data_IF_962487874476
#
_entry.id   IF_962487874476
#
_cell.length_a   1.000
_cell.length_b   1.000
_cell.length_c   1.000
_cell.angle_alpha   90.00
_cell.angle_beta   90.00
_cell.angle_gamma   90.00
#
_symmetry.space_group_name_H-M   'P 1'
#
loop_
_entity.id
_entity.type
_entity.pdbx_description
1 polymer ?
#
# COMPACT_ATOMS: atom_id res chain seq x y z
N UNK A 1 -14.38 -16.26 4.39
CA UNK A 1 -12.90 -15.57 3.81
C UNK A 1 -13.00 -14.31 3.83
N UNK A 2 -12.53 -13.60 4.33
CA UNK A 2 -12.04 -12.25 3.84
C UNK A 2 -10.66 -12.21 3.36
N UNK A 3 -11.01 -12.70 1.77
CA UNK A 3 -10.27 -12.75 0.48
C UNK A 3 -9.97 -10.86 0.17
N UNK A 4 -8.88 -10.50 0.92
CA UNK A 4 -7.78 -9.70 0.23
C UNK A 4 -8.09 -9.39 -1.10
N UNK A 5 -9.37 -8.70 -1.01
CA UNK A 5 -9.66 -8.18 -2.11
C UNK A 5 -8.81 -6.83 -2.86
N UNK A 6 -7.94 -6.61 -1.17
CA UNK A 6 -6.86 -5.17 -1.23
C UNK A 6 -5.82 -5.74 -2.00
N UNK A 7 -5.41 -7.25 -1.51
CA UNK A 7 -3.85 -7.69 -2.00
C UNK A 7 -3.87 -7.96 -3.23
N UNK A 8 -4.68 -8.34 -3.74
CA UNK A 8 -4.90 -8.80 -5.41
C UNK A 8 -4.68 -7.86 -6.46
N UNK A 9 -4.62 -6.27 -5.91
CA UNK A 9 -4.23 -5.27 -6.56
C UNK A 9 -2.85 -5.14 -6.47
N UNK A 10 -2.35 -5.29 -5.29
CA UNK A 10 -0.68 -5.06 -5.50
C UNK A 10 0.42 -5.62 -5.34
N UNK A 11 0.07 -6.73 -5.13
CA UNK A 11 0.84 -8.04 -4.73
C UNK A 11 -0.20 -9.31 -5.66
N UNK A 12 0.52 -9.97 -6.26
CA UNK A 12 0.18 -11.04 -7.34
C UNK A 12 -0.01 -12.45 -6.24
N UNK A 13 -0.97 -13.08 -6.26
CA UNK A 13 -1.32 -14.65 -5.56
C UNK A 13 0.02 -15.07 -5.19
N UNK A 14 0.80 -15.00 -6.04
CA UNK A 14 2.23 -15.88 -6.37
C UNK A 14 3.49 -15.24 -5.42
N UNK A 15 3.13 -13.91 -4.92
CA UNK A 15 3.97 -12.88 -4.04
C UNK A 15 3.56 -13.61 -2.66
N UNK A 16 2.56 -13.96 -2.29
CA UNK A 16 1.65 -14.10 -0.71
C UNK A 16 2.41 -15.28 -0.35
N UNK A 17 2.77 -15.52 0.92
CA UNK A 17 3.02 -16.68 1.83
C UNK A 17 1.84 -17.22 2.69
N UNK A 18 1.08 -18.67 2.69
CA UNK A 18 0.24 -19.74 2.53
C UNK A 18 1.23 -20.05 3.78
N UNK A 19 0.36 -19.80 5.14
CA UNK A 19 0.25 -20.61 6.32
C UNK A 19 -0.20 -21.98 6.38
N UNK A 20 0.48 -23.12 6.47
CA UNK A 20 0.17 -23.90 6.46
C UNK A 20 0.36 -24.78 7.51
N UNK A 21 -0.92 -25.45 8.34
CA UNK A 21 -0.76 -25.82 9.74
C UNK A 21 -1.71 -27.89 8.93
N UNK A 22 -0.73 -28.43 9.98
CA UNK A 22 -1.49 -29.92 10.12
C UNK A 22 -2.72 -30.17 10.37
N UNK A 23 -3.05 -29.27 11.57
CA UNK A 23 -4.15 -29.42 12.35
C UNK A 23 -5.36 -28.23 11.83
N UNK A 24 -5.56 -27.24 11.19
CA UNK A 24 -6.81 -26.91 10.44
C UNK A 24 -7.34 -27.35 9.48
N UNK A 25 -8.76 -27.48 10.08
CA UNK A 25 -9.70 -28.20 8.96
C UNK A 25 -10.10 -26.78 7.78
N UNK A 26 -9.70 -27.34 6.89
CA UNK A 26 -9.79 -26.73 5.48
C UNK A 26 -10.51 -25.51 5.50
N UNK A 27 -11.19 -24.60 6.23
CA UNK A 27 -12.45 -23.87 5.30
C UNK A 27 -11.57 -22.20 5.95
N UNK A 28 -10.14 -22.23 6.67
CA UNK A 28 -9.72 -21.02 6.80
C UNK A 28 -7.87 -20.92 6.54
N UNK A 29 -7.47 -20.64 4.96
CA UNK A 29 -6.68 -20.33 4.65
C UNK A 29 -5.97 -19.35 5.13
N UNK A 30 -4.80 -19.33 6.16
CA UNK A 30 -3.98 -17.96 6.26
C UNK A 30 -2.80 -17.66 5.69
N UNK A 31 -3.03 -16.25 5.47
CA UNK A 31 -1.40 -15.76 4.58
C UNK A 31 -0.77 -14.80 5.49
N UNK A 32 0.37 -14.74 5.14
CA UNK A 32 1.06 -13.62 5.93
C UNK A 32 1.08 -11.97 4.71
N UNK A 33 0.39 -11.25 5.64
CA UNK A 33 0.68 -9.93 5.02
C UNK A 33 1.85 -9.61 4.43
N UNK A 34 1.23 -8.90 2.86
CA UNK A 34 1.93 -8.25 1.91
C UNK A 34 2.39 -6.90 2.28
N UNK A 35 1.07 -6.00 2.40
CA UNK A 35 1.15 -4.72 3.51
C UNK A 35 -0.23 -4.90 4.36
N UNK A 36 -0.34 -3.65 4.94
CA UNK A 36 -1.31 -3.34 5.79
C UNK A 36 -2.43 -2.30 5.42
N UNK A 37 -2.41 -2.07 3.83
CA UNK A 37 -3.90 -1.53 3.69
C UNK A 37 -5.09 -1.94 3.47
N UNK A 38 -5.00 -3.52 2.65
CA UNK A 38 -6.62 -4.09 3.34
C UNK A 38 -6.81 -4.33 4.80
N UNK A 39 -5.82 -4.62 5.91
CA UNK A 39 -5.91 -4.26 6.47
C UNK A 39 -6.74 -3.22 7.13
N UNK A 40 -6.00 -2.15 7.16
CA UNK A 40 -6.62 -0.46 7.91
C UNK A 40 -7.88 -0.28 7.11
N UNK A 41 -8.21 -0.74 6.03
CA UNK A 41 -9.38 -0.51 5.34
C UNK A 41 -10.81 -1.42 5.74
N UNK A 42 -10.16 -2.60 6.19
CA UNK A 42 -11.30 -3.92 6.86
C UNK A 42 -11.49 -3.71 7.98
N UNK A 43 -10.62 -2.72 9.02
CA UNK A 43 -11.54 -1.90 9.88
C UNK A 43 -12.72 -0.83 10.11
N UNK A 44 -12.70 -1.16 9.16
CA UNK A 44 -14.03 0.05 8.43
C UNK A 44 -15.39 -0.68 7.54
N UNK A 45 -14.98 -2.17 7.11
CA UNK A 45 -15.72 -2.60 6.50
C UNK A 45 -17.40 -3.03 7.17
N UNK A 46 -18.01 -3.02 6.08
CA UNK A 46 -19.24 -2.79 6.40
C UNK A 46 -19.98 -1.75 7.59
N UNK A 47 -19.18 -0.94 7.80
CA UNK A 47 -19.31 0.42 8.10
C UNK A 47 -20.13 1.36 7.74
N UNK A 48 -21.30 2.03 8.02
CA UNK A 48 -21.71 3.64 8.32
C UNK A 48 -21.22 4.63 8.62
N UNK A 49 -20.23 5.50 8.64
CA UNK A 49 -19.45 6.46 9.11
C UNK A 49 -20.13 7.87 9.28
N UNK A 50 -20.11 8.41 10.35
CA UNK A 50 -21.11 9.82 10.43
C UNK A 50 -19.80 10.59 9.98
N UNK A 51 -20.19 11.65 9.03
CA UNK A 51 -19.59 13.06 8.12
C UNK A 51 -18.82 13.67 8.74
N UNK A 52 -19.21 13.63 10.26
CA UNK A 52 -18.86 14.56 11.43
C UNK A 52 -17.11 13.89 11.83
N UNK A 53 -17.15 12.81 11.83
CA UNK A 53 -15.73 11.65 11.68
C UNK A 53 -14.70 11.50 10.73
N UNK A 54 -15.12 12.28 9.78
CA UNK A 54 -14.30 12.20 8.54
C UNK A 54 -13.71 13.52 8.06
N UNK A 55 -12.14 13.51 7.65
CA UNK A 55 -11.55 12.22 7.32
C UNK A 55 -11.09 11.37 8.52
N UNK A 56 -11.73 9.88 8.54
CA UNK A 56 -10.70 9.01 9.49
C UNK A 56 -9.64 8.47 8.96
N UNK A 57 -8.74 8.97 9.21
CA UNK A 57 -7.19 8.62 9.47
C UNK A 57 -6.59 7.66 10.47
N UNK A 58 -6.16 6.54 9.61
CA UNK A 58 -5.07 5.54 10.46
C UNK A 58 -3.76 5.18 9.95
N UNK A 59 -3.04 4.64 10.27
CA UNK A 59 -1.95 4.11 10.12
C UNK A 59 -1.29 3.10 10.37
N UNK A 60 -0.34 2.00 10.11
CA UNK A 60 0.31 0.94 10.87
C UNK A 60 1.67 0.82 10.40
N UNK A 61 2.07 0.53 11.30
CA UNK A 61 3.19 -0.20 11.53
C UNK A 61 3.66 -1.86 11.33
N UNK A 62 3.76 -2.44 10.25
CA UNK A 62 3.19 -3.81 10.47
C UNK A 62 4.52 -4.40 9.48
N UNK A 63 5.28 -5.58 9.45
CA UNK A 63 6.13 -6.88 9.53
C UNK A 63 5.38 -6.98 7.84
N UNK A 64 5.60 -6.81 6.85
CA UNK A 64 5.07 -7.84 5.74
C UNK A 64 6.00 -8.55 4.86
N UNK A 65 5.87 -9.43 4.28
CA UNK A 65 5.90 -10.19 3.92
C UNK A 65 5.59 -10.81 2.37
N UNK A 66 7.36 -10.89 1.35
CA UNK A 66 6.74 -11.20 0.00
C UNK A 66 7.25 -12.60 -0.35
N UNK A 67 7.04 -13.33 -1.36
CA UNK A 67 7.43 -14.39 -1.79
C UNK A 67 8.74 -13.71 -2.74
N UNK A 68 8.81 -12.72 -3.41
CA UNK A 68 9.16 -12.06 -4.74
C UNK A 68 9.15 -12.90 -6.09
N UNK A 69 8.28 -14.36 -6.15
CA UNK A 69 8.20 -14.83 -6.97
C UNK A 69 7.83 -14.11 -8.00
N UNK A 70 8.85 -14.18 -9.31
CA UNK A 70 9.11 -14.11 -10.82
C UNK A 70 10.09 -13.04 -10.54
N UNK A 71 10.37 -12.41 -9.68
CA UNK A 71 11.58 -10.89 -9.50
C UNK A 71 12.76 -11.45 -10.40
N UNK A 72 13.19 -11.15 -11.39
CA UNK A 72 14.36 -12.32 -11.72
C UNK A 72 15.21 -10.61 -12.29
N UNK A 73 16.53 -10.71 -12.13
CA UNK A 73 17.13 -9.72 -12.19
C UNK A 73 18.41 -8.97 -10.98
N UNK A 74 18.74 -7.93 -11.30
CA UNK A 74 20.01 -6.98 -10.70
C UNK A 74 19.37 -6.47 -9.36
N UNK A 75 18.13 -6.33 -9.39
CA UNK A 75 17.19 -5.84 -8.10
C UNK A 75 16.93 -6.98 -6.83
N UNK A 76 17.05 -7.93 -7.21
CA UNK A 76 16.93 -9.22 -6.34
C UNK A 76 18.11 -9.69 -5.34
N UNK A 77 19.15 -8.74 -5.37
CA UNK A 77 19.98 -8.77 -4.97
C UNK A 77 20.84 -7.90 -3.37
N UNK A 78 20.87 -7.95 -2.01
CA UNK A 78 20.92 -7.22 -1.21
C UNK A 78 19.80 -6.35 -0.37
N UNK A 79 19.69 -5.18 -0.17
CA UNK A 79 18.38 -5.11 1.13
C UNK A 79 17.28 -4.17 0.24
N UNK A 80 17.73 -3.85 -1.19
CA UNK A 80 16.65 -3.41 -1.94
C UNK A 80 14.89 -4.38 -1.94
N UNK A 81 15.44 -5.73 -2.14
CA UNK A 81 14.01 -6.48 -2.52
C UNK A 81 14.40 -8.07 -1.21
N UNK A 82 13.97 -7.63 -0.20
CA UNK A 82 13.52 -9.13 0.80
C UNK A 82 12.20 -9.78 1.05
N UNK A 83 12.49 -11.14 1.37
CA UNK A 83 10.90 -11.30 1.47
C UNK A 83 10.69 -11.07 2.93
N UNK A 84 10.99 -10.61 4.08
CA UNK A 84 10.41 -9.96 4.55
C UNK A 84 10.68 -8.39 5.19
N UNK A 85 9.86 -6.80 5.04
CA UNK A 85 10.76 -5.70 5.51
C UNK A 85 9.40 -4.73 6.44
N UNK A 86 9.61 -3.97 6.96
CA UNK A 86 8.75 -3.41 7.69
C UNK A 86 8.14 -2.14 6.93
N UNK A 87 6.88 -2.12 6.64
CA UNK A 87 6.25 -0.77 6.17
C UNK A 87 5.11 -0.03 7.29
N UNK A 88 5.26 0.72 7.06
CA UNK A 88 4.50 2.41 7.47
C UNK A 88 3.61 2.56 6.21
N UNK A 89 2.26 2.61 6.81
CA UNK A 89 0.91 2.31 5.56
C UNK A 89 0.01 3.53 6.70
N UNK A 90 -0.15 4.79 5.59
CA UNK A 90 -1.06 5.77 6.17
C UNK A 90 -2.57 5.64 5.12
N UNK A 91 -3.92 5.35 5.40
CA UNK A 91 -4.89 5.14 5.01
C UNK A 91 -5.47 6.42 5.20
N UNK A 92 -6.99 6.36 4.80
CA UNK A 92 -8.20 7.74 4.92
C UNK A 92 -9.38 7.46 4.20
N UNK A 93 -10.35 7.39 5.35
CA UNK A 93 -11.45 7.31 4.45
C UNK A 93 -12.17 8.81 4.87
N UNK A 94 -12.81 9.45 3.78
CA UNK A 94 -12.62 10.95 3.64
C UNK A 94 -14.01 10.99 2.47
N UNK A 95 -14.61 11.90 2.66
CA UNK A 95 -15.94 12.34 1.94
C UNK A 95 -14.85 13.05 0.53
N UNK A 96 -15.87 12.66 -0.33
CA UNK A 96 -14.97 12.76 -2.30
C UNK A 96 -14.87 14.16 -1.80
N UNK A 97 -15.18 15.59 -1.24
CA UNK A 97 -14.52 16.93 -1.46
C UNK A 97 -12.96 16.64 -0.41
N UNK A 98 -13.68 16.17 0.27
CA UNK A 98 -11.98 16.17 1.20
C UNK A 98 -10.56 15.13 0.48
N UNK A 99 -10.87 14.66 -0.87
CA UNK A 99 -9.99 13.57 -0.76
C UNK A 99 -8.79 14.42 -1.83
N UNK A 100 -9.11 15.16 -2.27
CA UNK A 100 -7.56 16.23 -2.52
C UNK A 100 -6.16 16.82 -1.74
N UNK A 101 -7.28 17.40 -0.61
CA UNK A 101 -6.84 17.67 0.47
C UNK A 101 -6.02 16.41 1.31
N UNK A 102 -7.00 15.47 1.74
CA UNK A 102 -6.03 14.43 2.18
C UNK A 102 -4.64 14.19 1.45
N UNK A 103 -4.55 13.77 0.32
CA UNK A 103 -4.24 13.47 -0.85
C UNK A 103 -2.55 14.65 -0.60
N UNK A 104 -3.29 15.50 -0.57
CA UNK A 104 -1.77 16.51 -0.81
C UNK A 104 -1.12 16.22 1.03
N UNK A 105 -1.84 16.16 1.66
CA UNK A 105 -1.87 16.16 3.20
C UNK A 105 -0.28 14.85 3.49
N UNK A 106 -0.66 13.89 2.73
CA UNK A 106 -0.18 12.79 2.61
C UNK A 106 1.19 12.68 2.06
N UNK A 107 1.30 13.45 0.67
CA UNK A 107 2.15 13.42 0.02
C UNK A 107 3.13 14.97 0.59
N UNK A 108 2.64 15.45 1.36
CA UNK A 108 3.89 16.31 2.59
C UNK A 108 4.12 15.53 3.20
N UNK A 109 3.48 15.14 4.04
CA UNK A 109 4.27 13.98 4.96
C UNK A 109 5.77 13.10 4.59
N UNK A 110 4.72 12.90 3.61
CA UNK A 110 6.13 11.80 2.57
C UNK A 110 7.46 12.24 2.18
N UNK A 111 7.13 13.56 1.65
CA UNK A 111 8.09 14.37 1.14
C UNK A 111 9.06 15.19 2.46
N UNK A 112 8.23 15.92 3.23
CA UNK A 112 8.97 15.94 4.94
C UNK A 112 9.89 15.06 5.36
N UNK A 113 9.38 13.38 5.20
CA UNK A 113 10.07 12.14 5.29
C UNK A 113 11.37 11.93 5.04
N UNK A 114 11.30 12.06 3.57
CA UNK A 114 12.73 12.23 3.06
C UNK A 114 13.69 13.18 3.24
N UNK A 115 12.83 14.07 3.15
CA UNK A 115 13.84 15.59 3.58
C UNK A 115 14.42 15.52 5.17
N UNK A 116 13.73 15.07 5.78
CA UNK A 116 14.57 15.04 7.55
C UNK A 116 15.45 14.04 7.42
N UNK A 117 15.26 12.58 6.66
CA UNK A 117 16.13 12.11 6.10
C UNK A 117 17.79 12.39 5.61
N UNK A 118 17.32 13.71 4.94
CA UNK A 118 18.50 13.74 3.97
C UNK A 118 18.59 13.27 3.01
N UNK A 119 17.79 12.31 1.92
CA UNK A 119 17.46 11.76 1.30
C UNK A 119 17.29 12.91 -0.34
N UNK A 120 18.00 12.48 -1.38
CA UNK A 120 17.56 12.87 -2.76
C UNK A 120 16.80 12.24 -3.02
N UNK A 121 15.85 12.78 -3.66
CA UNK A 121 14.61 12.08 -4.00
C UNK A 121 14.05 12.92 -5.40
N UNK A 122 13.15 12.49 -5.88
CA UNK A 122 12.19 12.76 -7.54
C UNK A 122 10.54 12.24 -6.96
N UNK A 123 9.93 13.06 -7.23
CA UNK A 123 8.23 13.06 -7.23
C UNK A 123 8.20 12.58 -8.49
N UNK A 124 7.64 11.34 -8.82
CA UNK A 124 6.87 11.32 -10.09
C UNK A 124 5.41 10.91 -10.09
N UNK A 125 4.23 11.41 -11.23
CA UNK A 125 3.25 11.32 -11.51
C UNK A 125 3.03 10.31 -12.46
N UNK A 126 2.20 8.47 -11.54
CA UNK A 126 2.48 7.79 -12.74
C UNK A 126 1.57 7.91 -13.52
N UNK A 127 2.15 7.45 -15.34
CA UNK A 127 1.08 7.68 -16.41
C UNK A 127 0.32 6.01 -16.06
N UNK A 128 -0.99 6.33 -16.67
CA UNK A 128 -2.10 5.73 -16.91
C UNK A 128 -1.82 4.41 -17.35
N UNK A 129 -0.54 4.12 -17.83
CA UNK A 129 -0.10 2.69 -18.39
C UNK A 129 0.72 1.66 -17.33
N UNK A 130 0.99 2.90 -16.44
CA UNK A 130 1.98 2.05 -15.42
C UNK A 130 0.85 1.95 -14.36
N UNK A 131 0.18 2.80 -13.83
CA UNK A 131 -0.91 3.07 -12.84
C UNK A 131 -1.37 1.31 -12.80
N UNK A 132 -1.55 1.16 -11.62
CA UNK A 132 -2.41 -0.10 -11.54
C UNK A 132 -4.03 0.68 -11.44
N UNK A 133 -4.68 -0.68 -11.61
CA UNK A 133 -6.45 -0.50 -11.81
C UNK A 133 -7.61 0.11 -10.43
N UNK A 134 -5.90 -0.13 -9.00
CA UNK A 134 -6.56 0.74 -8.18
C UNK A 134 -6.34 2.15 -8.22
N UNK A 135 -5.46 2.48 -8.78
CA UNK A 135 -5.24 4.19 -8.90
C UNK A 135 -6.15 4.54 -10.10
N UNK A 136 -7.24 4.83 -9.73
CA UNK A 136 -8.69 5.65 -10.40
C UNK A 136 -8.66 6.83 -10.86
N UNK A 137 -7.86 7.69 -10.07
CA UNK A 137 -7.49 9.35 -9.87
C UNK A 137 -6.54 9.40 -10.43
N UNK A 138 -5.51 9.67 -9.12
CA UNK A 138 -3.98 9.99 -9.27
C UNK A 138 -3.13 9.22 -8.36
N UNK A 139 -1.96 8.71 -9.05
CA UNK A 139 -1.01 8.02 -7.94
C UNK A 139 0.55 8.92 -9.06
N UNK A 140 1.08 8.85 -7.63
CA UNK A 140 2.51 9.39 -7.74
C UNK A 140 3.69 8.62 -6.75
N UNK A 141 4.51 8.47 -7.00
CA UNK A 141 5.90 7.95 -6.81
C UNK A 141 6.73 8.65 -5.84
N UNK A 142 7.48 8.43 -5.06
CA UNK A 142 8.48 9.14 -4.28
C UNK A 142 9.87 8.10 -4.27
N UNK A 143 10.51 8.78 -5.36
CA UNK A 143 11.67 7.64 -5.84
C UNK A 143 13.42 8.80 -5.41
N UNK A 144 13.83 7.65 -4.30
CA UNK A 144 15.16 8.17 -3.80
C UNK A 144 15.76 7.46 -4.38
N UNK A 145 17.34 8.51 -4.86
CA UNK A 145 18.97 8.33 -5.38
C UNK A 145 19.66 7.51 -4.66
N UNK A 146 19.54 6.50 -5.22
CA UNK A 146 20.58 4.89 -5.11
C UNK A 146 21.79 5.11 -5.20
N UNK A 147 23.40 5.96 -5.23
CA UNK A 147 24.38 5.67 -5.63
C UNK A 147 25.01 4.99 -5.40
N UNK A 148 24.77 4.16 -5.30
CA UNK A 148 25.66 2.95 -5.37
C UNK A 148 25.28 2.43 -7.10
N UNK A 149 23.55 2.04 -7.00
CA UNK A 149 23.18 1.89 -8.81
C UNK A 149 23.36 2.77 -9.24
N UNK A 150 23.39 4.12 -9.16
CA UNK A 150 22.87 5.06 -9.73
C UNK A 150 21.84 5.40 -10.48
N UNK A 151 20.62 4.66 -9.72
CA UNK A 151 19.23 4.75 -10.41
C UNK A 151 18.55 5.02 -9.17
N UNK A 152 17.57 5.79 -9.75
CA UNK A 152 16.07 6.05 -8.42
C UNK A 152 15.68 4.93 -8.59
N UNK A 153 15.52 4.42 -7.09
CA UNK A 153 14.19 3.22 -6.31
C UNK A 153 12.96 4.33 -5.37
N UNK A 154 11.60 3.18 -6.40
CA UNK A 154 10.81 4.00 -5.22
C UNK A 154 10.79 3.33 -3.92
N UNK A 155 10.12 4.27 -3.29
CA UNK A 155 10.13 3.83 -1.90
C UNK A 155 8.85 4.73 -0.69
N UNK A 156 8.00 5.13 -1.72
CA UNK A 156 6.89 5.43 -1.52
C UNK A 156 5.60 5.77 -2.39
N UNK A 157 4.61 5.52 -2.27
CA UNK A 157 3.48 5.85 -3.09
C UNK A 157 2.42 6.75 -2.34
N UNK A 158 2.03 7.24 -2.96
CA UNK A 158 0.90 8.15 -2.72
C UNK A 158 -0.60 8.32 -4.27
N UNK A 159 -1.58 7.16 -3.41
CA UNK A 159 -2.77 6.97 -4.56
C UNK A 159 -3.79 7.47 -3.55
N UNK A 160 -4.77 8.25 -4.46
CA UNK A 160 -6.25 7.94 -4.27
C UNK A 160 -6.93 7.38 -5.20
N UNK A 161 -7.63 6.77 -4.61
CA UNK A 161 -8.38 5.36 -5.42
C UNK A 161 -10.23 5.64 -5.67
N UNK A 162 -10.27 7.55 -5.19
CA UNK A 162 -11.65 7.21 -5.26
C UNK A 162 -12.83 6.69 -4.10
N UNK A 163 -14.04 6.21 -4.44
CA UNK A 163 -14.46 5.35 -4.14
C UNK A 163 -14.53 3.22 -3.96
N UNK A 164 -13.02 3.20 -4.69
CA UNK A 164 -12.60 1.59 -5.03
C UNK A 164 -12.73 1.02 -4.40
N UNK A 165 -12.09 1.22 -2.68
CA UNK A 165 -11.85 0.04 -1.45
C UNK A 165 -13.18 0.26 -1.08
N UNK A 166 -14.31 1.46 -0.66
CA UNK A 166 -15.37 1.88 0.27
C UNK A 166 -16.21 0.79 -0.80
N UNK A 167 -16.37 0.87 -1.60
CA UNK A 167 -17.34 -0.20 -2.77
C UNK A 167 -16.97 -1.41 -2.23
N UNK A 168 -15.96 -1.68 -2.11
CA UNK A 168 -15.83 -3.44 -2.28
C UNK A 168 -15.65 -3.78 -0.41
N UNK A 169 -15.68 -2.67 0.37
CA UNK A 169 -15.91 -3.20 1.83
C UNK A 169 -17.25 -2.82 2.26
N UNK A 170 -17.86 -2.09 1.56
CA UNK A 170 -19.34 -1.46 1.84
C UNK A 170 -19.60 -0.72 2.93
N UNK A 171 -17.92 0.17 2.87
CA UNK A 171 -17.91 1.34 3.90
C UNK A 171 -19.06 2.72 3.28
N UNK A 172 -19.79 3.17 4.22
CA UNK A 172 -20.97 3.80 3.83
C UNK A 172 -20.79 5.55 4.95
#
# INVERSE_FOLDING_TARGET
GFCLVGSEMCIRDSQVYAISSDNVEDETQLFLVGSSEPTNFSYFADRVLDADQLPAKVFAYTACFRSEAGSWGKDVKGIKRVHQFDKIEMNAVCLPDQSEAVYAEFAEINEWLLQQLQLPYRVVDKCTGDAGYLASHRQRDLEVWMSGSREYMEVMTDTNTTDYQARRLGIR
#
